data_IF_529303422836
#
_entry.id   IF_529303422836
#
_cell.length_a   1.000
_cell.length_b   1.000
_cell.length_c   1.000
_cell.angle_alpha   90.00
_cell.angle_beta   90.00
_cell.angle_gamma   90.00
#
_symmetry.space_group_name_H-M   'P 1'
#
loop_
_entity.id
_entity.type
_entity.pdbx_description
1 polymer ?
#
# COMPACT_ATOMS: atom_id res chain seq x y z
N UNK A 1 20.56 12.11 -6.01
CA UNK A 1 20.48 10.56 -5.44
C UNK A 1 19.71 10.91 -4.46
N UNK A 2 21.06 11.19 -3.45
CA UNK A 2 20.02 10.94 -1.91
C UNK A 2 18.55 11.99 -1.63
N UNK A 3 18.25 12.46 -2.26
CA UNK A 3 16.75 13.13 -2.15
C UNK A 3 16.02 12.26 -2.65
N UNK A 4 16.19 11.06 -3.56
CA UNK A 4 15.36 10.99 -4.66
C UNK A 4 14.83 9.35 -3.52
N UNK A 5 16.49 9.10 -3.24
CA UNK A 5 16.48 7.64 -2.42
C UNK A 5 15.62 7.89 -0.67
N UNK A 6 15.66 9.06 -0.45
CA UNK A 6 15.26 9.52 0.83
C UNK A 6 13.21 9.59 0.89
N UNK A 7 13.15 10.18 -0.64
CA UNK A 7 12.03 10.20 -1.12
C UNK A 7 11.29 9.18 -1.33
N UNK A 8 11.91 8.18 -1.55
CA UNK A 8 11.32 6.91 -1.67
C UNK A 8 11.27 6.16 -0.20
N UNK A 9 12.14 6.04 0.67
CA UNK A 9 12.10 5.72 1.69
C UNK A 9 10.58 6.14 2.51
N UNK A 10 10.44 7.42 2.40
CA UNK A 10 9.38 7.76 3.01
C UNK A 10 8.06 7.24 2.31
N UNK A 11 7.75 7.07 1.08
CA UNK A 11 7.13 6.48 0.29
C UNK A 11 6.83 4.85 0.67
N UNK A 12 7.87 4.27 0.67
CA UNK A 12 7.72 3.02 1.50
C UNK A 12 7.44 2.69 2.61
N UNK A 13 7.85 3.80 3.49
CA UNK A 13 7.18 3.50 4.98
C UNK A 13 5.41 4.23 4.45
N UNK A 14 4.42 5.02 4.29
CA UNK A 14 3.96 5.93 3.92
C UNK A 14 2.53 4.09 3.34
N UNK A 15 3.14 3.63 2.92
CA UNK A 15 2.72 2.31 1.93
C UNK A 15 1.78 1.23 3.09
N UNK A 16 3.33 0.85 4.46
CA UNK A 16 2.62 -0.32 5.29
C UNK A 16 1.70 0.33 6.06
N UNK A 17 1.54 1.96 6.32
CA UNK A 17 0.74 2.96 7.41
C UNK A 17 -0.05 2.51 7.05
N UNK A 18 -1.71 1.91 7.99
CA UNK A 18 -3.16 2.05 7.29
C UNK A 18 -3.20 3.34 7.29
N UNK A 19 -4.33 3.52 6.37
CA UNK A 19 -4.68 4.93 6.24
C UNK A 19 -3.75 6.57 5.58
N UNK A 20 -2.60 5.58 5.44
CA UNK A 20 -1.83 6.59 5.10
C UNK A 20 -1.34 6.32 3.20
N UNK A 21 -1.12 7.10 1.85
CA UNK A 21 -1.28 6.42 0.96
C UNK A 21 0.64 7.37 0.81
N UNK A 22 1.00 6.24 0.30
CA UNK A 22 2.50 6.67 -0.57
C UNK A 22 1.80 7.48 -1.89
N UNK A 23 0.75 7.22 -2.67
CA UNK A 23 0.47 8.34 -4.26
C UNK A 23 0.80 9.93 -3.45
N UNK A 24 -0.25 10.26 -1.77
CA UNK A 24 0.10 11.65 -1.22
C UNK A 24 1.22 11.61 -0.95
N UNK A 25 1.82 10.97 -0.13
CA UNK A 25 3.56 11.43 0.40
C UNK A 25 4.23 11.68 -1.28
N UNK A 26 4.63 10.95 -1.90
CA UNK A 26 4.64 11.44 -3.44
C UNK A 26 4.91 12.84 -3.45
N UNK A 27 3.10 13.33 -3.37
CA UNK A 27 2.64 14.57 -3.91
C UNK A 27 3.44 15.77 -3.05
N UNK A 28 3.65 15.23 -1.42
CA UNK A 28 3.63 15.81 -0.83
C UNK A 28 5.01 16.48 -0.55
N UNK A 29 5.97 15.29 -1.32
CA UNK A 29 7.36 15.48 -1.23
C UNK A 29 8.04 15.80 -2.93
N UNK A 30 6.97 16.29 -3.30
CA UNK A 30 7.09 17.04 -4.65
C UNK A 30 7.74 15.84 -5.93
N UNK A 31 7.83 14.70 -5.80
CA UNK A 31 8.22 13.50 -6.71
C UNK A 31 7.27 13.36 -7.11
N UNK A 32 5.70 13.40 -7.38
CA UNK A 32 4.70 12.90 -7.69
C UNK A 32 4.96 13.07 -9.66
N UNK A 33 4.90 14.00 -9.75
CA UNK A 33 4.88 14.28 -11.23
C UNK A 33 6.04 13.58 -11.87
N UNK A 34 7.49 14.37 -11.29
CA UNK A 34 8.59 13.22 -11.80
C UNK A 34 8.65 11.67 -12.06
N UNK A 35 7.88 11.21 -11.39
CA UNK A 35 7.66 10.04 -11.58
C UNK A 35 6.61 8.69 -12.41
N UNK A 36 5.83 10.08 -12.51
CA UNK A 36 4.57 10.01 -13.78
C UNK A 36 5.11 10.03 -15.39
N UNK A 37 6.24 11.38 -14.97
CA UNK A 37 6.80 11.62 -16.73
C UNK A 37 8.00 10.41 -16.73
N UNK A 38 8.68 9.66 -15.56
CA UNK A 38 9.34 9.22 -15.92
C UNK A 38 8.94 7.50 -16.09
N UNK A 39 7.88 7.28 -15.35
CA UNK A 39 6.86 6.17 -16.14
C UNK A 39 7.09 6.22 -17.42
N UNK A 40 6.28 7.03 -17.91
CA UNK A 40 5.52 6.89 -19.12
C UNK A 40 6.87 7.67 -20.55
N UNK A 41 7.91 8.59 -19.62
CA UNK A 41 8.82 8.02 -20.87
C UNK A 41 9.38 7.00 -20.80
N UNK A 42 9.81 6.01 -20.17
CA UNK A 42 10.53 4.61 -20.59
C UNK A 42 9.47 3.88 -21.38
N UNK A 43 7.98 3.85 -21.36
CA UNK A 43 7.36 3.24 -22.53
C UNK A 43 7.02 4.45 -23.81
N UNK A 44 8.05 5.45 -23.91
CA UNK A 44 7.67 6.18 -25.35
C UNK A 44 9.25 5.32 -26.16
N UNK A 45 8.95 5.04 -27.31
CA UNK A 45 10.29 4.54 -28.07
C UNK A 45 11.39 5.66 -28.67
N UNK A 46 11.14 6.92 -28.30
CA UNK A 46 11.90 8.04 -28.53
C UNK A 46 12.20 8.78 -27.55
N UNK A 47 12.86 8.31 -25.98
CA UNK A 47 13.29 9.42 -25.03
C UNK A 47 14.71 9.24 -24.61
N UNK A 48 15.30 10.82 -24.82
CA UNK A 48 16.29 10.92 -25.24
C UNK A 48 17.08 11.10 -23.92
N UNK A 49 16.07 10.85 -22.65
CA UNK A 49 16.24 11.04 -21.13
C UNK A 49 16.20 9.69 -20.56
N UNK A 50 16.21 8.54 -21.22
CA UNK A 50 15.65 7.49 -20.45
C UNK A 50 16.35 6.72 -19.62
N UNK A 51 17.82 7.01 -19.66
CA UNK A 51 18.91 6.78 -18.79
C UNK A 51 18.44 7.38 -17.58
N UNK A 52 18.15 8.62 -17.45
CA UNK A 52 18.10 9.61 -16.38
C UNK A 52 16.40 9.00 -15.56
N UNK A 53 15.30 8.90 -16.07
CA UNK A 53 14.43 8.61 -16.02
C UNK A 53 14.42 6.83 -15.22
N UNK A 54 15.32 5.82 -16.16
CA UNK A 54 15.59 5.11 -15.38
C UNK A 54 16.08 4.63 -13.93
N UNK A 55 17.53 5.98 -13.80
CA UNK A 55 17.99 6.04 -12.57
C UNK A 55 17.33 6.41 -11.83
N UNK A 56 16.41 7.45 -11.96
CA UNK A 56 15.26 8.07 -10.85
C UNK A 56 14.48 7.19 -10.27
N UNK A 57 13.70 6.57 -11.62
CA UNK A 57 12.80 5.49 -10.41
C UNK A 57 13.66 4.45 -9.98
N UNK A 58 14.63 3.58 -10.50
CA UNK A 58 15.18 3.06 -9.42
C UNK A 58 15.42 3.45 -8.02
N UNK A 59 16.04 5.06 -8.00
CA UNK A 59 16.56 5.04 -7.21
C UNK A 59 15.27 5.18 -5.73
N UNK A 60 14.09 5.77 -6.62
CA UNK A 60 13.24 6.06 -5.57
C UNK A 60 12.16 4.64 -5.12
N UNK A 61 12.41 3.86 -6.70
CA UNK A 61 11.89 1.72 -5.84
C UNK A 61 12.74 1.57 -4.48
N UNK A 62 14.08 1.73 -4.98
CA UNK A 62 15.49 1.25 -3.97
C UNK A 62 14.84 1.78 -2.79
N UNK A 63 14.80 3.09 -2.34
CA UNK A 63 14.22 3.90 -1.46
C UNK A 63 13.15 3.37 -1.10
N UNK A 64 11.97 3.24 -1.48
CA UNK A 64 10.96 2.18 -1.32
C UNK A 64 10.58 1.06 -0.70
N UNK A 65 11.76 -0.04 -1.17
CA UNK A 65 11.54 -1.17 -0.79
C UNK A 65 12.32 -0.84 0.45
N UNK A 66 13.56 -0.48 0.59
CA UNK A 66 14.46 -0.07 2.19
C UNK A 66 13.47 0.71 2.73
N UNK A 67 12.43 1.06 3.05
CA UNK A 67 11.59 1.92 3.96
C UNK A 67 10.12 0.98 4.02
N UNK A 68 9.63 0.62 3.08
CA UNK A 68 8.99 -0.47 3.29
C UNK A 68 8.99 -1.68 4.00
N UNK A 69 10.60 -2.42 3.74
CA UNK A 69 10.92 -3.84 4.55
C UNK A 69 11.17 -3.29 5.72
N UNK A 70 11.88 -1.92 6.01
CA UNK A 70 12.32 -1.89 7.54
C UNK A 70 11.57 -1.55 8.42
N UNK A 71 10.50 -0.62 7.62
CA UNK A 71 9.39 -0.36 8.66
C UNK A 71 8.35 -1.49 8.94
N UNK A 72 8.37 -2.27 7.91
CA UNK A 72 7.39 -3.59 8.34
C UNK A 72 8.06 -4.40 9.46
N UNK A 73 9.24 -4.63 9.42
CA UNK A 73 10.55 -5.21 10.45
C UNK A 73 9.65 -4.16 11.49
N UNK A 74 9.96 -3.10 12.22
CA UNK A 74 9.52 -2.03 13.18
C UNK A 74 8.27 -2.59 13.39
N UNK A 75 6.96 -2.95 12.68
CA UNK A 75 5.89 -3.15 12.87
C UNK A 75 5.71 -4.47 13.46
N UNK A 76 6.17 -5.12 12.79
CA UNK A 76 6.26 -6.73 13.72
C UNK A 76 6.60 -6.59 14.96
N UNK A 77 7.76 -6.19 15.33
CA UNK A 77 8.29 -6.03 16.82
C UNK A 77 7.07 -5.21 17.70
N UNK A 78 6.57 -4.15 17.26
CA UNK A 78 5.71 -3.18 17.99
C UNK A 78 4.35 -4.39 17.88
N UNK A 79 3.69 -4.80 16.91
CA UNK A 79 2.66 -5.73 17.44
C UNK A 79 3.09 -6.96 18.02
N UNK A 80 4.91 -7.63 18.04
CA UNK A 80 5.03 -8.45 19.00
C UNK A 80 5.10 -8.20 20.53
N UNK A 81 5.11 -6.74 20.91
CA UNK A 81 5.62 -6.41 22.44
C UNK A 81 4.53 -5.53 22.99
N UNK A 82 4.06 -4.73 21.64
CA UNK A 82 3.11 -3.62 22.03
C UNK A 82 1.92 -3.84 20.97
N UNK A 83 1.15 -4.57 21.45
CA UNK A 83 0.29 -5.16 20.23
C UNK A 83 -0.91 -3.63 20.69
N UNK A 84 -1.84 -3.64 21.76
CA UNK A 84 -2.41 -2.59 21.89
C UNK A 84 -2.41 -1.46 21.64
N UNK A 85 -1.17 -1.04 22.08
CA UNK A 85 -0.36 0.48 21.82
C UNK A 85 -0.70 0.69 20.50
N UNK A 86 0.03 -0.01 19.18
CA UNK A 86 -0.18 0.04 18.15
C UNK A 86 -0.80 0.18 17.49
N UNK A 87 -2.31 -0.24 17.83
CA UNK A 87 -3.27 -0.49 17.66
C UNK A 87 -4.38 1.14 17.92
N UNK A 88 -4.13 1.52 19.14
CA UNK A 88 -4.09 2.44 19.44
C UNK A 88 -3.55 3.68 18.80
N UNK A 89 -2.10 3.51 18.26
CA UNK A 89 -1.55 4.60 17.85
C UNK A 89 -2.05 4.43 16.40
N UNK A 90 -2.60 3.85 15.50
CA UNK A 90 -2.99 3.52 14.36
C UNK A 90 -4.56 4.60 13.63
N UNK A 91 -5.44 3.96 14.89
CA UNK A 91 -6.58 4.83 14.87
C UNK A 91 -6.33 6.60 15.16
N UNK A 92 -5.53 6.55 15.67
CA UNK A 92 -5.00 7.83 16.05
C UNK A 92 -4.66 8.46 14.66
N UNK A 93 -3.69 8.22 14.50
CA UNK A 93 -3.39 8.47 12.63
C UNK A 93 -4.49 8.20 11.96
N UNK A 94 -4.97 7.40 12.00
CA UNK A 94 -6.24 7.37 10.86
C UNK A 94 -7.74 8.55 11.17
N UNK A 95 -7.78 8.79 12.39
CA UNK A 95 -8.44 10.31 12.79
C UNK A 95 -8.16 11.22 12.51
N UNK A 96 -6.91 11.81 12.63
CA UNK A 96 -6.31 12.54 12.36
C UNK A 96 -6.12 12.99 10.95
N UNK A 97 -5.95 11.81 10.35
CA UNK A 97 -5.93 11.78 8.83
C UNK A 97 -7.37 12.64 8.17
N UNK A 98 -8.15 11.98 8.53
CA UNK A 98 -9.95 12.59 8.51
C UNK A 98 -10.05 13.74 8.31
N UNK A 99 -10.07 14.82 9.22
CA UNK A 99 -9.50 16.57 8.85
C UNK A 99 -8.96 16.97 7.63
N UNK A 100 -7.44 16.17 7.33
CA UNK A 100 -6.64 16.65 6.16
C UNK A 100 -7.37 16.12 5.24
N UNK A 101 -8.11 14.48 4.73
CA UNK A 101 -8.53 14.54 3.72
C UNK A 101 -9.95 15.68 3.17
N UNK A 102 -10.48 15.43 4.46
CA UNK A 102 -11.97 16.33 3.91
C UNK A 102 -11.37 17.85 4.16
N UNK A 103 -10.19 18.53 4.24
CA UNK A 103 -9.76 19.67 3.52
C UNK A 103 -8.94 19.87 2.18
N UNK A 104 -8.24 18.85 1.88
CA UNK A 104 -7.40 18.50 0.72
C UNK A 104 -8.98 17.97 -0.26
N UNK A 105 -9.47 17.56 -0.01
CA UNK A 105 -10.58 16.69 -1.54
C UNK A 105 -11.74 17.33 -1.28
N UNK A 106 -12.35 18.65 -0.42
CA UNK A 106 -13.53 19.24 -0.05
C UNK A 106 -13.00 20.44 -0.77
N UNK A 107 -12.28 20.74 -1.90
CA UNK A 107 -12.14 22.58 -2.35
C UNK A 107 -13.68 22.99 -2.76
N UNK A 108 -14.51 23.23 -1.65
CA UNK A 108 -15.68 24.05 -2.03
C UNK A 108 -17.07 22.89 -2.26
N UNK A 109 -16.52 22.00 -2.12
CA UNK A 109 -18.08 20.78 -2.32
C UNK A 109 -18.91 20.51 -1.27
N UNK A 110 -20.01 20.40 -1.04
CA UNK A 110 -20.99 20.13 -0.02
C UNK A 110 -20.62 18.67 0.64
N UNK A 111 -20.53 18.48 1.73
CA UNK A 111 -19.88 17.07 2.27
C UNK A 111 -21.44 16.22 1.79
N UNK A 112 -20.98 15.50 1.24
CA UNK A 112 -21.90 14.18 0.70
C UNK A 112 -22.08 13.08 1.70
N UNK A 113 -23.39 12.97 2.60
CA UNK A 113 -23.62 12.28 3.80
C UNK A 113 -23.97 10.79 2.92
N UNK A 114 -24.62 10.60 2.00
CA UNK A 114 -24.94 9.55 1.31
C UNK A 114 -23.76 8.63 0.94
N UNK A 115 -22.50 8.68 0.29
CA UNK A 115 -21.95 7.81 0.31
C UNK A 115 -20.86 7.29 1.21
N UNK A 116 -20.69 8.58 2.76
CA UNK A 116 -20.32 7.88 4.10
C UNK A 116 -21.14 6.57 4.52
N UNK A 117 -22.60 6.84 4.79
CA UNK A 117 -23.32 5.98 5.20
C UNK A 117 -22.93 4.67 4.45
N UNK A 118 -23.38 5.05 3.07
CA UNK A 118 -23.09 3.33 2.00
C UNK A 118 -21.89 2.99 2.37
N UNK A 119 -20.71 3.50 2.89
CA UNK A 119 -18.89 3.18 2.82
C UNK A 119 -19.24 2.53 3.86
N UNK A 120 -19.83 3.06 5.11
CA UNK A 120 -19.78 2.28 7.07
C UNK A 120 -20.75 1.15 6.21
N UNK A 121 -21.62 1.04 5.11
CA UNK A 121 -22.71 0.37 5.91
C UNK A 121 -21.98 -1.05 4.87
N UNK A 122 -21.45 -0.78 4.45
CA UNK A 122 -20.63 -2.09 3.56
C UNK A 122 -19.35 -2.55 4.66
N UNK A 123 -18.61 -1.31 4.89
CA UNK A 123 -17.77 -2.06 6.13
C UNK A 123 -18.36 -2.71 7.37
N UNK A 124 -19.54 -2.27 7.87
CA UNK A 124 -20.25 -3.59 8.74
C UNK A 124 -20.41 -4.61 8.34
N UNK A 125 -21.21 -4.45 7.10
CA UNK A 125 -21.23 -5.66 6.20
C UNK A 125 -20.61 -6.68 6.18
N UNK A 126 -19.37 -5.95 5.96
CA UNK A 126 -18.06 -7.68 5.58
C UNK A 126 -17.73 -7.79 6.87
N UNK A 127 -18.35 -6.92 7.87
CA UNK A 127 -17.49 -7.53 9.93
C UNK A 127 -18.80 -8.14 9.27
N UNK A 128 -19.94 -8.11 9.66
CA UNK A 128 -20.74 -9.32 10.01
C UNK A 128 -21.26 -10.46 9.05
N UNK A 129 -20.35 -10.85 7.81
CA UNK A 129 -20.53 -11.67 6.85
C UNK A 129 -19.29 -12.45 7.20
N UNK A 130 -18.12 -11.83 7.83
CA UNK A 130 -17.33 -12.40 8.13
C UNK A 130 -16.94 -12.51 9.49
N UNK A 131 -17.59 -13.12 9.81
CA UNK A 131 -17.81 -13.35 11.45
C UNK A 131 -16.68 -14.53 11.93
N UNK A 132 -15.46 -14.23 11.65
CA UNK A 132 -13.87 -14.58 11.42
C UNK A 132 -13.15 -14.01 12.35
N UNK A 133 -13.29 -14.42 13.76
CA UNK A 133 -12.11 -14.07 14.47
C UNK A 133 -11.96 -13.49 15.74
N UNK A 134 -12.55 -13.14 16.38
CA UNK A 134 -12.85 -12.03 17.54
C UNK A 134 -11.34 -11.70 18.20
N UNK A 135 -10.04 -12.34 17.62
CA UNK A 135 -8.75 -12.01 18.03
C UNK A 135 -8.19 -11.78 16.26
N UNK A 136 -7.99 -10.53 16.14
CA UNK A 136 -7.24 -10.16 14.87
C UNK A 136 -5.46 -10.66 15.47
N UNK A 137 -5.46 -12.05 13.95
CA UNK A 137 -4.15 -12.26 14.40
C UNK A 137 -3.13 -11.15 13.71
N UNK A 138 -2.40 -10.73 14.65
CA UNK A 138 -1.24 -9.49 13.85
C UNK A 138 0.07 -9.67 13.78
N UNK A 139 -0.02 -11.30 13.76
CA UNK A 139 1.35 -12.26 13.56
C UNK A 139 0.72 -13.40 12.98
N UNK A 140 -0.01 -13.75 11.83
CA UNK A 140 -0.47 -15.04 11.36
C UNK A 140 0.85 -15.81 10.98
N UNK A 141 0.98 -16.72 10.86
CA UNK A 141 1.29 -18.15 10.85
C UNK A 141 1.18 -18.07 9.07
N UNK A 142 2.64 -18.40 8.85
CA UNK A 142 2.40 -18.31 7.32
C UNK A 142 1.83 -19.98 6.96
N UNK A 143 0.92 -19.71 5.92
CA UNK A 143 0.39 -20.82 5.11
C UNK A 143 1.01 -21.44 4.30
N UNK A 144 0.96 -22.88 4.35
CA UNK A 144 1.76 -24.05 3.42
C UNK A 144 1.37 -23.16 2.23
N UNK A 145 2.40 -23.51 0.93
CA UNK A 145 2.00 -22.75 -0.14
C UNK A 145 1.51 -23.55 -1.69
N UNK A 146 0.07 -23.20 -1.49
CA UNK A 146 -0.26 -24.19 -2.24
C UNK A 146 -0.94 -23.11 -3.31
N UNK A 147 -1.32 -23.69 -4.56
CA UNK A 147 -2.17 -22.75 -5.99
C UNK A 147 -3.08 -22.21 -5.52
N UNK A 148 -3.98 -22.47 -4.33
CA UNK A 148 -5.03 -21.31 -4.01
C UNK A 148 -4.35 -20.34 -3.37
N UNK A 149 -3.57 -20.10 -2.36
CA UNK A 149 -2.84 -19.21 -1.67
C UNK A 149 -1.82 -18.67 -2.76
N UNK A 150 -1.49 -18.52 -4.13
CA UNK A 150 -0.84 -18.05 -5.05
C UNK A 150 -1.97 -17.12 -5.90
N UNK A 151 -2.75 -17.99 -5.86
CA UNK A 151 -4.43 -17.03 -7.09
C UNK A 151 -4.56 -15.69 -5.89
N UNK A 152 -4.81 -16.25 -4.59
CA UNK A 152 -5.32 -15.20 -3.46
C UNK A 152 -4.29 -14.11 -3.67
N UNK A 153 -2.89 -14.40 -3.74
CA UNK A 153 -1.86 -13.44 -3.31
C UNK A 153 -2.02 -12.34 -4.60
N UNK A 154 -1.94 -12.74 -5.78
CA UNK A 154 -2.38 -11.59 -6.90
C UNK A 154 -3.44 -11.26 -6.73
N UNK A 155 -4.86 -11.52 -6.33
CA UNK A 155 -6.16 -10.95 -6.66
C UNK A 155 -5.57 -9.78 -5.03
N UNK A 156 -4.94 -10.34 -4.07
CA UNK A 156 -4.10 -9.17 -3.24
C UNK A 156 -3.56 -8.18 -3.81
N UNK A 157 -2.79 -8.72 -4.26
CA UNK A 157 -1.79 -7.51 -5.30
C UNK A 157 -2.64 -6.82 -6.26
N UNK A 158 -3.23 -7.98 -6.94
CA UNK A 158 -4.26 -6.55 -7.81
C UNK A 158 -4.68 -5.67 -7.03
N UNK A 159 -5.24 -5.60 -5.92
CA UNK A 159 -6.49 -5.30 -5.27
C UNK A 159 -5.03 -3.92 -4.39
N UNK A 160 -4.27 -4.18 -4.13
CA UNK A 160 -3.30 -3.01 -3.40
C UNK A 160 -2.41 -2.23 -4.38
N UNK A 161 -2.37 -2.74 -5.67
CA UNK A 161 -1.57 -2.01 -6.56
C UNK A 161 -2.79 -1.57 -7.56
N UNK A 162 -3.95 -1.41 -7.49
CA UNK A 162 -4.98 -1.01 -7.86
C UNK A 162 -5.14 0.93 -7.54
N UNK A 163 -4.82 0.37 -5.92
CA UNK A 163 -5.63 1.50 -5.16
C UNK A 163 -4.28 2.59 -5.11
N UNK A 164 -2.72 2.24 -4.91
CA UNK A 164 -1.75 2.93 -5.59
C UNK A 164 -2.19 4.28 -6.15
N UNK A 165 -2.29 3.66 -7.27
CA UNK A 165 -2.83 5.13 -8.44
C UNK A 165 -4.24 6.05 -7.98
N UNK A 166 -5.09 4.66 -7.15
CA UNK A 166 -6.27 5.95 -6.69
C UNK A 166 -6.11 7.30 -5.62
N UNK A 167 -6.30 8.51 -6.05
CA UNK A 167 -6.32 9.34 -4.82
C UNK A 167 -6.99 9.20 -3.99
N UNK A 168 -6.71 9.39 -2.83
CA UNK A 168 -7.25 9.65 -1.42
C UNK A 168 -7.52 7.73 -1.08
N UNK A 169 -6.98 6.81 -1.75
CA UNK A 169 -7.50 5.38 -1.27
C UNK A 169 -5.74 5.01 -0.58
N UNK A 170 -5.61 4.57 0.16
CA UNK A 170 -4.82 3.68 0.94
C UNK A 170 -4.37 2.18 0.62
N UNK A 171 -3.78 1.96 0.26
CA UNK A 171 -3.74 0.32 -0.57
C UNK A 171 -3.65 -0.91 1.22
N UNK A 172 -2.60 -0.21 1.99
CA UNK A 172 -2.53 -0.83 3.39
C UNK A 172 -3.95 -0.62 4.02
N UNK A 173 -4.53 0.07 3.68
CA UNK A 173 -6.21 0.37 4.45
C UNK A 173 -7.04 -0.59 3.83
N UNK A 174 -6.92 -0.69 2.42
CA UNK A 174 -8.09 -1.63 1.90
C UNK A 174 -7.58 -3.19 2.16
N UNK A 175 -6.39 -3.47 2.08
CA UNK A 175 -5.63 -4.84 2.92
C UNK A 175 -5.84 -5.18 3.97
N UNK A 176 -6.36 -4.25 4.54
CA UNK A 176 -6.69 -3.88 6.13
C UNK A 176 -8.62 -4.70 6.18
N UNK A 177 -9.20 -3.94 5.59
CA UNK A 177 -10.40 -4.08 5.60
C UNK A 177 -11.27 -5.27 4.94
N UNK A 178 -9.53 -6.24 3.69
CA UNK A 178 -9.83 -7.18 3.39
C UNK A 178 -9.50 -8.43 4.38
N UNK A 179 -8.72 -7.89 5.27
CA UNK A 179 -8.57 -9.07 6.66
C UNK A 179 -6.59 -9.41 6.41
N UNK A 180 -5.93 -9.02 4.87
CA UNK A 180 -4.68 -9.38 4.26
C UNK A 180 -3.77 -8.61 4.77
N UNK A 181 -3.57 -7.49 5.94
CA UNK A 181 -2.86 -6.60 6.07
C UNK A 181 -1.99 -7.25 6.62
N UNK A 182 -2.13 -8.16 7.63
CA UNK A 182 -1.16 -8.33 8.85
C UNK A 182 -0.60 -9.45 8.26
N UNK A 183 -1.01 -10.30 7.54
CA UNK A 183 -0.18 -11.36 6.51
C UNK A 183 0.67 -10.51 5.60
N UNK A 184 0.46 -9.91 4.58
CA UNK A 184 1.18 -9.01 4.26
C UNK A 184 2.34 -8.18 4.55
N UNK A 185 2.14 -7.53 5.75
CA UNK A 185 3.19 -7.34 6.49
C UNK A 185 4.44 -7.83 7.10
N UNK A 186 3.92 -9.42 7.33
CA UNK A 186 4.37 -10.57 8.22
C UNK A 186 5.50 -11.42 6.32
N UNK A 187 4.54 -10.71 5.72
CA UNK A 187 5.42 -11.27 4.22
C UNK A 187 6.73 -10.63 4.42
N UNK A 188 6.78 -9.34 4.21
CA UNK A 188 7.14 -8.05 4.10
C UNK A 188 8.84 -8.00 4.79
N UNK A 189 8.39 -8.19 5.92
CA UNK A 189 8.86 -8.16 7.55
C UNK A 189 10.48 -9.29 7.77
N UNK A 190 9.59 -10.34 6.88
CA UNK A 190 10.27 -11.70 6.92
C UNK A 190 10.51 -12.08 5.54
N UNK A 191 11.00 -11.44 4.20
CA UNK A 191 11.39 -11.37 3.24
C UNK A 191 13.20 -11.57 3.12
N UNK A 192 13.59 -10.88 4.21
CA UNK A 192 14.95 -11.32 4.44
C UNK A 192 15.75 -12.32 5.09
N UNK A 193 14.51 -13.72 5.62
CA UNK A 193 15.16 -15.03 5.61
C UNK A 193 15.14 -15.86 4.39
N UNK A 194 14.70 -15.05 3.40
CA UNK A 194 14.84 -15.88 2.00
C UNK A 194 14.17 -17.12 2.30
N UNK A 195 13.05 -17.55 3.17
CA UNK A 195 12.20 -18.92 2.47
C UNK A 195 11.30 -18.69 2.19
N UNK A 196 11.35 -20.21 0.93
CA UNK A 196 10.61 -20.15 -0.08
C UNK A 196 9.04 -19.94 0.33
N UNK A 197 8.38 -20.07 1.54
CA UNK A 197 7.39 -20.08 1.89
C UNK A 197 6.99 -18.74 2.55
N UNK A 198 7.84 -17.73 2.11
CA UNK A 198 7.27 -16.07 2.20
C UNK A 198 8.06 -15.61 0.98
N UNK A 199 9.08 -16.13 0.09
CA UNK A 199 9.44 -15.44 -1.17
C UNK A 199 7.88 -15.32 -2.29
N UNK A 200 7.52 -16.71 -2.14
CA UNK A 200 6.66 -17.64 -3.61
C UNK A 200 5.42 -16.54 -3.16
N UNK A 201 4.95 -15.96 -2.19
CA UNK A 201 3.53 -15.57 -1.74
C UNK A 201 4.10 -14.02 -2.09
N UNK A 202 5.37 -13.35 -2.04
CA UNK A 202 5.53 -11.88 -2.09
C UNK A 202 5.96 -11.77 -3.71
N UNK A 203 6.29 -12.68 -4.48
CA UNK A 203 6.34 -12.68 -5.64
C UNK A 203 5.04 -12.37 -6.73
N UNK A 204 4.24 -13.48 -5.74
CA UNK A 204 2.99 -13.63 -6.60
C UNK A 204 2.19 -12.18 -6.17
N UNK A 205 2.39 -11.65 -5.20
CA UNK A 205 2.02 -10.22 -4.53
C UNK A 205 2.54 -9.04 -5.55
N UNK A 206 3.74 -9.01 -5.88
CA UNK A 206 4.39 -8.54 -6.80
C UNK A 206 3.67 -8.31 -8.17
N UNK A 207 3.85 -9.67 -8.67
CA UNK A 207 3.17 -9.83 -10.05
C UNK A 207 1.55 -9.22 -10.11
N UNK A 208 0.64 -9.23 -8.82
CA UNK A 208 -0.49 -8.91 -8.86
C UNK A 208 -0.86 -7.22 -8.33
N UNK A 209 0.46 -6.94 -7.84
CA UNK A 209 0.55 -5.05 -7.81
C UNK A 209 0.84 -4.58 -9.24
N UNK A 210 1.87 -5.33 -10.36
CA UNK A 210 2.33 -4.71 -11.51
C UNK A 210 0.92 -5.34 -12.20
N UNK A 211 -0.43 -5.99 -12.34
CA UNK A 211 -1.28 -6.25 -13.22
C UNK A 211 -2.58 -5.32 -12.52
N UNK A 212 -2.36 -4.84 -11.55
CA UNK A 212 -3.35 -4.03 -10.92
C UNK A 212 -2.95 -2.07 -10.83
N UNK A 213 -1.55 -2.32 -11.20
CA UNK A 213 -1.41 -0.85 -11.62
C UNK A 213 -1.96 -0.47 -12.74
N UNK A 214 -1.44 -1.54 -13.85
CA UNK A 214 -1.87 -1.59 -15.55
C UNK A 214 -3.28 -1.12 -15.60
N UNK A 215 -3.67 -2.10 -14.58
CA UNK A 215 -5.24 -2.60 -14.81
C UNK A 215 -5.51 -0.52 -14.26
N UNK A 216 -5.45 -0.04 -13.37
CA UNK A 216 -6.05 1.19 -12.79
C UNK A 216 -5.54 2.10 -13.58
N UNK A 217 -4.35 2.43 -14.71
CA UNK A 217 -4.16 2.91 -15.20
C UNK A 217 -4.57 3.85 -16.65
N UNK A 218 -5.40 2.22 -16.78
CA UNK A 218 -6.03 1.89 -18.27
C UNK A 218 -7.42 2.99 -17.63
N UNK A 219 -8.18 2.74 -16.44
CA UNK A 219 -9.20 3.55 -16.44
C UNK A 219 -8.95 4.86 -15.69
N UNK A 220 -7.83 5.32 -15.13
CA UNK A 220 -7.60 6.77 -15.37
C UNK A 220 -7.46 7.66 -16.54
N UNK A 221 -7.15 6.81 -17.45
CA UNK A 221 -6.77 7.49 -19.00
C UNK A 221 -8.20 7.86 -19.48
N UNK A 222 -9.30 7.53 -18.86
CA UNK A 222 -10.70 7.77 -19.18
C UNK A 222 -11.48 8.91 -18.18
#
# INVERSE_FOLDING_TARGET
MIKNLIGGIAVGIANVIPGVSGGTMMVILGIFNRTMEAISGILKKENAHRKDDILFLFQVLLGAAIGLIGFAKILEFLFNHYPTQTMYWFIGLIALSIPLFLKGEMKGEKFKIIPLICGLAIIFALEFLNPGEGSVNVNPAFPTVDVMLCLTMIVVGMIGGATMLMPGVSGSMVLLIIGQYYLFKSYLANVTTFQLNVLIPLCFIGIGVLIGIALSAKVCDY
#
